data_IF_399304966459
#
_entry.id   IF_399304966459
#
_cell.length_a   1.000
_cell.length_b   1.000
_cell.length_c   1.000
_cell.angle_alpha   90.00
_cell.angle_beta   90.00
_cell.angle_gamma   90.00
#
_symmetry.space_group_name_H-M   'P 1'
#
loop_
_entity.id
_entity.type
_entity.pdbx_description
1 polymer ?
#
# COMPACT_ATOMS: atom_id res chain seq x y z
N UNK A 1 -23.08 16.20 17.19
CA UNK A 1 -21.83 16.42 18.46
C UNK A 1 -20.84 16.16 17.99
N UNK A 2 -19.74 16.63 17.33
CA UNK A 2 -18.49 16.41 17.24
C UNK A 2 -17.56 16.47 18.56
N UNK A 3 -16.99 15.67 19.11
CA UNK A 3 -16.17 15.62 20.12
C UNK A 3 -14.75 15.56 19.36
N UNK A 4 -14.27 16.90 20.07
CA UNK A 4 -12.48 17.00 19.60
C UNK A 4 -12.02 15.68 20.85
N UNK A 5 -10.91 15.73 20.03
CA UNK A 5 -9.89 15.07 21.11
C UNK A 5 -9.89 13.67 21.26
N UNK A 6 -9.40 13.36 20.22
CA UNK A 6 -8.33 12.14 20.55
C UNK A 6 -7.01 12.66 19.13
N UNK A 7 -5.95 13.25 20.06
CA UNK A 7 -4.79 13.31 19.36
C UNK A 7 -3.68 11.63 19.36
N UNK A 8 -4.06 11.34 18.13
CA UNK A 8 -3.58 9.64 17.69
C UNK A 8 -2.36 9.75 17.92
N UNK A 9 -1.51 9.29 18.73
CA UNK A 9 0.06 8.92 18.60
C UNK A 9 0.39 8.83 17.57
N UNK A 10 1.36 10.19 17.06
CA UNK A 10 2.46 9.60 16.07
C UNK A 10 2.57 8.80 15.73
N UNK A 11 2.49 8.05 14.79
CA UNK A 11 2.65 6.82 14.54
C UNK A 11 4.26 7.00 14.29
N UNK A 12 5.19 5.54 14.91
CA UNK A 12 6.35 5.88 14.87
C UNK A 12 7.05 5.17 13.23
N UNK A 13 5.93 4.82 12.38
CA UNK A 13 5.69 4.72 11.03
C UNK A 13 6.16 5.99 10.05
N UNK A 14 6.08 7.08 10.23
CA UNK A 14 6.54 8.41 10.05
C UNK A 14 7.69 8.75 10.04
N UNK A 15 8.49 8.31 10.93
CA UNK A 15 9.80 8.42 11.20
C UNK A 15 11.00 6.74 10.86
N UNK A 16 10.20 5.90 10.20
CA UNK A 16 11.19 4.81 10.03
C UNK A 16 11.29 4.38 8.73
N UNK A 17 12.83 3.47 8.45
CA UNK A 17 13.17 3.79 7.54
C UNK A 17 12.76 2.50 6.33
N UNK A 18 12.06 2.56 5.22
CA UNK A 18 11.80 1.56 4.03
C UNK A 18 12.20 0.45 5.03
N UNK A 19 13.17 0.11 5.56
CA UNK A 19 13.80 -1.47 5.33
C UNK A 19 12.81 -1.93 6.81
N UNK A 20 12.36 -0.90 7.78
CA UNK A 20 12.01 -1.13 9.11
C UNK A 20 9.88 -1.34 8.61
N UNK A 21 9.45 -0.73 8.05
CA UNK A 21 8.21 -0.94 6.76
C UNK A 21 8.15 -2.07 6.52
N UNK A 22 9.43 -2.73 5.45
CA UNK A 22 9.67 -3.71 4.49
C UNK A 22 9.13 -5.17 6.04
N UNK A 23 10.05 -5.57 6.85
CA UNK A 23 9.95 -6.26 7.69
C UNK A 23 8.67 -6.43 8.40
N UNK A 24 7.77 -5.51 8.40
CA UNK A 24 6.88 -5.62 9.66
C UNK A 24 7.14 -4.69 11.15
N UNK A 25 8.64 -4.98 11.32
CA UNK A 25 9.03 -4.16 12.93
C UNK A 25 8.09 -3.38 13.61
N UNK A 26 7.40 -2.82 13.12
CA UNK A 26 6.40 -2.56 14.07
C UNK A 26 4.94 -2.82 14.43
N UNK A 27 4.64 -4.23 13.90
CA UNK A 27 3.86 -5.22 13.88
C UNK A 27 3.98 -6.18 15.50
N UNK A 28 5.50 -6.37 15.33
CA UNK A 28 6.50 -6.83 16.21
C UNK A 28 5.97 -6.68 18.00
N UNK A 29 5.83 -5.08 18.41
CA UNK A 29 5.66 -4.79 19.24
C UNK A 29 3.96 -4.96 19.36
N UNK A 30 3.55 -4.73 18.80
CA UNK A 30 1.87 -5.03 18.68
C UNK A 30 1.74 -6.40 18.96
N UNK A 31 2.35 -7.51 18.20
CA UNK A 31 1.55 -8.81 18.56
C UNK A 31 2.23 -9.21 20.11
N UNK A 32 3.46 -8.85 20.80
CA UNK A 32 3.94 -9.04 21.54
C UNK A 32 2.57 -8.66 22.98
N UNK A 33 2.02 -7.45 22.49
CA UNK A 33 0.67 -6.64 23.58
C UNK A 33 -0.32 -7.86 23.18
N UNK A 34 -0.23 -7.93 22.52
CA UNK A 34 -1.44 -8.98 21.59
C UNK A 34 -1.65 -9.93 22.56
N UNK A 35 -0.58 -10.30 22.78
CA UNK A 35 0.17 -11.75 23.45
C UNK A 35 -0.16 -11.98 24.70
N UNK A 36 0.12 -10.78 25.59
CA UNK A 36 -0.62 -10.28 27.02
C UNK A 36 -1.80 -10.04 27.06
N UNK A 37 -2.34 -9.38 26.41
CA UNK A 37 -3.94 -8.88 26.31
C UNK A 37 -4.59 -9.11 25.35
N UNK A 38 -6.22 -8.86 25.36
CA UNK A 38 -6.69 -8.86 24.47
C UNK A 38 -6.90 -7.05 24.09
N UNK A 39 -6.64 -6.99 22.84
CA UNK A 39 -6.27 -5.35 22.02
C UNK A 39 -7.91 -4.80 22.04
N UNK A 40 -8.04 -4.03 22.18
CA UNK A 40 -9.07 -2.89 22.27
C UNK A 40 -9.25 -1.87 21.17
N UNK A 41 -9.75 -1.65 20.43
CA UNK A 41 -9.48 -0.79 19.41
C UNK A 41 -9.26 0.64 19.46
N UNK A 42 -9.13 1.00 20.56
CA UNK A 42 -8.12 2.74 21.13
C UNK A 42 -6.76 2.34 20.80
N UNK A 43 -6.00 0.99 20.51
CA UNK A 43 -4.60 0.90 20.74
C UNK A 43 -4.36 0.21 19.19
N UNK A 44 -5.36 0.49 18.47
CA UNK A 44 -5.12 0.58 17.20
C UNK A 44 -4.44 2.29 16.56
N UNK A 45 -3.25 1.83 15.42
CA UNK A 45 -2.57 2.65 14.94
C UNK A 45 -3.31 3.47 13.94
N UNK A 46 -3.17 4.86 13.72
CA UNK A 46 -4.08 5.46 12.70
C UNK A 46 -3.43 5.02 11.91
N UNK A 47 -4.17 4.45 10.81
CA UNK A 47 -3.82 4.59 9.24
C UNK A 47 -2.52 5.49 8.77
N UNK A 48 -1.88 4.95 8.30
CA UNK A 48 -0.62 5.86 7.94
C UNK A 48 -1.15 6.74 6.58
N UNK A 49 -0.77 7.90 6.33
CA UNK A 49 -1.47 8.78 4.82
C UNK A 49 -1.31 8.43 4.01
N UNK A 50 -0.34 7.56 3.70
CA UNK A 50 0.27 6.78 2.28
C UNK A 50 -0.86 5.63 2.24
N UNK A 51 -1.26 5.10 2.97
CA UNK A 51 -1.60 4.15 3.18
C UNK A 51 -3.50 4.24 3.06
N UNK A 52 -4.08 5.39 2.68
CA UNK A 52 -5.12 5.67 3.13
C UNK A 52 -5.73 5.37 2.04
N UNK A 53 -7.00 4.53 1.87
CA UNK A 53 -7.58 4.48 0.60
C UNK A 53 -8.14 5.98 -0.36
N UNK A 54 -7.96 6.80 0.67
CA UNK A 54 -8.28 8.52 -0.26
C UNK A 54 -7.71 8.80 -0.58
N UNK A 55 -6.35 9.10 -0.77
CA UNK A 55 -5.17 9.14 -1.72
C UNK A 55 -5.26 8.19 -3.26
N UNK A 56 -5.41 6.93 -2.90
CA UNK A 56 -5.65 6.56 -4.17
C UNK A 56 -6.87 6.44 -5.00
N UNK A 57 -8.20 7.06 -4.31
CA UNK A 57 -9.20 6.86 -4.85
C UNK A 57 -9.45 8.56 -5.64
N UNK A 58 -8.42 9.50 -5.03
CA UNK A 58 -8.46 10.96 -5.69
C UNK A 58 -7.52 10.68 -6.53
N UNK A 59 -6.38 10.05 -7.03
CA UNK A 59 -5.73 9.61 -7.57
C UNK A 59 -6.22 9.33 -9.15
N UNK A 60 -7.32 7.54 -8.79
CA UNK A 60 -7.74 7.10 -9.65
C UNK A 60 -8.88 7.88 -10.23
N UNK A 61 -9.73 9.07 -10.10
CA UNK A 61 -10.79 9.71 -10.09
C UNK A 61 -10.33 10.96 -10.44
N UNK A 62 -8.79 11.30 -10.37
CA UNK A 62 -8.20 12.33 -11.25
C UNK A 62 -7.75 11.89 -13.17
N UNK A 63 -7.16 10.53 -12.90
CA UNK A 63 -6.86 9.83 -13.66
C UNK A 63 -8.24 9.35 -15.14
N UNK A 64 -9.18 9.15 -14.10
CA UNK A 64 -10.27 8.56 -14.73
C UNK A 64 -11.11 10.02 -15.18
N UNK A 65 -11.07 10.82 -14.52
CA UNK A 65 -12.04 12.26 -15.26
C UNK A 65 -11.04 12.57 -16.75
N UNK A 66 -9.90 12.54 -17.13
CA UNK A 66 -8.76 12.69 -18.04
C UNK A 66 -9.02 12.09 -19.02
N UNK A 67 -9.12 10.61 -18.60
CA UNK A 67 -9.31 9.16 -19.51
C UNK A 67 -10.92 9.73 -20.59
N UNK A 68 -11.93 10.01 -19.35
CA UNK A 68 -13.57 10.36 -19.66
C UNK A 68 -13.37 11.57 -20.91
N UNK A 69 -12.37 12.83 -20.19
CA UNK A 69 -12.46 13.91 -21.41
C UNK A 69 -12.09 13.71 -22.62
N UNK A 70 -10.51 12.87 -22.80
CA UNK A 70 -9.61 12.12 -24.18
C UNK A 70 -11.23 11.12 -24.64
N UNK A 71 -11.41 10.57 -24.56
CA UNK A 71 -12.44 9.53 -24.76
C UNK A 71 -13.96 10.27 -25.14
N UNK A 72 -14.32 11.52 -24.86
CA UNK A 72 -15.31 11.84 -25.51
C UNK A 72 -14.63 12.91 -26.75
N UNK A 73 -13.51 13.31 -26.89
CA UNK A 73 -13.10 14.12 -27.91
C UNK A 73 -12.34 12.86 -28.99
N UNK A 74 -12.08 11.81 -28.97
CA UNK A 74 -11.71 10.88 -29.95
C UNK A 74 -13.14 9.62 -30.23
N UNK A 75 -14.63 10.29 -29.89
CA UNK A 75 -15.66 9.60 -29.77
C UNK A 75 -15.68 8.27 -29.87
N UNK A 76 -15.08 7.58 -28.33
CA UNK A 76 -14.54 6.25 -28.03
C UNK A 76 -15.25 6.35 -26.62
N UNK A 77 -15.67 5.04 -26.51
CA UNK A 77 -15.83 4.62 -25.38
C UNK A 77 -14.65 4.54 -23.72
N UNK A 78 -14.57 4.76 -23.12
CA UNK A 78 -13.96 5.50 -22.33
C UNK A 78 -13.60 3.68 -20.96
N UNK A 79 -12.47 3.34 -21.06
CA UNK A 79 -12.18 2.12 -20.49
C UNK A 79 -11.47 1.82 -19.16
N UNK A 80 -12.12 1.39 -17.97
CA UNK A 80 -11.84 1.61 -16.73
C UNK A 80 -10.54 0.62 -16.64
N UNK A 81 -10.49 -0.49 -17.04
CA UNK A 81 -9.18 -0.97 -17.07
C UNK A 81 -8.16 -0.71 -17.46
N UNK A 82 -8.48 0.12 -18.00
CA UNK A 82 -6.66 0.98 -18.52
C UNK A 82 -6.44 1.89 -18.15
N UNK A 83 -7.45 2.79 -17.35
CA UNK A 83 -7.19 3.47 -16.20
C UNK A 83 -6.37 2.35 -14.77
N UNK A 84 -7.12 1.89 -14.45
CA UNK A 84 -6.97 1.03 -13.45
C UNK A 84 -5.16 0.24 -13.48
N UNK A 85 -5.17 0.15 -14.98
CA UNK A 85 -3.82 -0.65 -15.56
C UNK A 85 -2.59 0.71 -15.23
N UNK A 86 -3.07 1.53 -15.59
CA UNK A 86 -2.20 2.89 -15.68
C UNK A 86 -1.49 3.51 -14.29
N UNK A 87 -3.02 3.58 -13.58
CA UNK A 87 -2.53 3.76 -12.28
C UNK A 87 -2.02 2.94 -11.09
N UNK A 88 -2.12 1.53 -11.47
CA UNK A 88 -1.82 0.15 -10.44
C UNK A 88 -0.22 -0.39 -11.12
N UNK A 89 -0.21 -0.26 -12.29
CA UNK A 89 0.33 -1.03 -13.17
C UNK A 89 2.21 -0.93 -12.86
N UNK A 90 2.45 -0.14 -12.95
CA UNK A 90 3.66 0.25 -12.67
C UNK A 90 4.04 -0.27 -10.94
N UNK A 91 3.43 -0.26 -9.76
CA UNK A 91 3.96 -0.78 -8.68
C UNK A 91 3.70 -2.31 -8.88
N UNK A 92 2.57 -2.36 -9.37
CA UNK A 92 2.76 -4.00 -9.68
C UNK A 92 3.87 -4.83 -10.23
N UNK A 93 3.96 -3.92 -11.53
CA UNK A 93 5.25 -4.87 -12.43
C UNK A 93 6.86 -4.67 -11.54
N UNK A 94 6.58 -3.50 -11.12
CA UNK A 94 7.92 -3.67 -9.81
C UNK A 94 7.68 -4.39 -9.14
N UNK A 95 6.51 -4.93 -8.38
CA UNK A 95 6.80 -6.09 -7.20
C UNK A 95 6.42 -7.25 -8.13
N UNK A 96 6.42 -7.23 -9.19
CA UNK A 96 6.42 -8.70 -9.46
C UNK A 96 8.08 -8.70 -10.41
N UNK A 97 8.58 -7.85 -10.46
CA UNK A 97 10.15 -7.85 -10.99
C UNK A 97 10.83 -8.34 -10.05
N UNK A 98 10.45 -7.87 -8.27
CA UNK A 98 11.25 -7.79 -7.29
C UNK A 98 10.79 -9.58 -6.78
N UNK A 99 9.54 -10.27 -7.15
CA UNK A 99 9.61 -11.73 -6.73
C UNK A 99 10.21 -12.09 -7.33
N UNK A 100 10.07 -12.29 -8.56
CA UNK A 100 10.55 -12.93 -9.81
C UNK A 100 12.43 -12.80 -9.82
N UNK A 101 12.95 -11.73 -9.16
CA UNK A 101 14.56 -11.64 -9.05
C UNK A 101 14.79 -12.55 -7.88
N UNK A 102 13.56 -12.77 -6.59
CA UNK A 102 14.09 -13.47 -5.59
C UNK A 102 13.85 -15.14 -5.98
N UNK A 103 13.14 -14.78 -6.61
CA UNK A 103 12.69 -16.72 -7.11
C UNK A 103 13.83 -17.26 -7.50
N UNK A 104 14.14 -16.72 -8.89
CA UNK A 104 15.35 -16.97 -9.31
C UNK A 104 16.66 -17.19 -8.55
N UNK A 105 16.83 -16.18 -8.02
CA UNK A 105 18.37 -16.47 -6.87
C UNK A 105 18.14 -17.79 -5.68
N UNK A 106 17.06 -17.47 -5.16
CA UNK A 106 16.88 -19.14 -4.43
C UNK A 106 16.80 -19.80 -5.17
N UNK A 107 16.42 -20.20 -6.36
CA UNK A 107 16.22 -21.16 -7.14
C UNK A 107 17.79 -21.44 -7.72
N UNK A 108 18.85 -20.46 -7.85
CA UNK A 108 20.31 -20.60 -8.17
C UNK A 108 21.12 -20.86 -6.87
N UNK A 109 20.89 -20.69 -5.63
CA UNK A 109 21.19 -21.37 -4.23
C UNK A 109 20.81 -22.77 -4.21
N UNK A 110 19.80 -22.82 -4.70
CA UNK A 110 19.45 -24.16 -4.33
C UNK A 110 19.74 -25.35 -5.52
N UNK A 111 20.24 -24.99 -6.31
CA UNK A 111 20.79 -25.95 -7.37
C UNK A 111 22.58 -25.71 -7.12
N UNK A 112 23.10 -24.93 -6.69
CA UNK A 112 24.70 -24.85 -6.45
C UNK A 112 24.79 -25.88 -5.37
N UNK A 113 23.97 -25.74 -4.20
CA UNK A 113 24.01 -26.77 -2.73
C UNK A 113 23.63 -27.77 -2.88
N UNK A 114 23.06 -28.46 -4.09
CA UNK A 114 22.82 -29.94 -4.46
C UNK A 114 23.77 -30.12 -5.25
#
# INVERSE_FOLDING_TARGET
MENPEKGGRRNPLATASLFSKLFLCWLTPLMRRGRKQRLNENDMYDVLPEDRSENLGEDLQRIWTQEVRSARKELRDPKLTRVLAKAYGKSYALAGLYVFSLVCSGSYLYFINN
#
